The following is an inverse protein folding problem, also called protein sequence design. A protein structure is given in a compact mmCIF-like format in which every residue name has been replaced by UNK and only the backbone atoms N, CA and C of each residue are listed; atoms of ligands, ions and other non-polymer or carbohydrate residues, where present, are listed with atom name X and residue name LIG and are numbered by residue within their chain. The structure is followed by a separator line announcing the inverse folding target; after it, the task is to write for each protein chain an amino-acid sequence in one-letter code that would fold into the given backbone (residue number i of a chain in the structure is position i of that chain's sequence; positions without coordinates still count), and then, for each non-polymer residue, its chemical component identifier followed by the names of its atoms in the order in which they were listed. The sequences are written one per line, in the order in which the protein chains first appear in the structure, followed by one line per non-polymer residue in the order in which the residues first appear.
data_IF_107423342382
#
_entry.id   IF_107423342382
#
_cell.length_a   1.000
_cell.length_b   1.000
_cell.length_c   1.000
_cell.angle_alpha   90.00
_cell.angle_beta   90.00
_cell.angle_gamma   90.00
#
_symmetry.space_group_name_H-M   'P 1'
#
loop_
_entity.id
_entity.type
_entity.pdbx_description
1 polymer ?
#
# COMPACT_ATOMS: atom_id res chain seq x y z
N UNK A 1 17.67 9.95 8.92
CA UNK A 1 18.43 9.54 8.17
C UNK A 1 18.25 7.93 7.24
N UNK A 2 17.16 7.27 7.51
CA UNK A 2 17.03 6.19 7.24
C UNK A 2 16.12 6.07 5.82
N UNK A 3 14.79 7.51 6.04
CA UNK A 3 14.37 7.85 4.85
C UNK A 3 15.34 8.00 3.88
N UNK A 4 15.90 9.67 3.55
CA UNK A 4 16.74 9.48 2.97
C UNK A 4 17.96 8.49 2.32
N UNK A 5 18.61 7.97 3.14
CA UNK A 5 19.05 6.49 2.79
C UNK A 5 18.09 5.75 1.37
N UNK A 6 17.02 5.59 1.77
CA UNK A 6 15.69 4.71 1.09
C UNK A 6 15.78 5.90 -0.23
N UNK A 7 15.53 6.60 0.31
CA UNK A 7 15.31 8.06 -1.10
C UNK A 7 16.45 7.28 -2.15
N UNK A 8 17.40 7.54 -1.64
CA UNK A 8 19.14 7.62 -2.32
C UNK A 8 18.65 5.95 -2.96
N UNK A 9 18.47 4.86 -2.43
CA UNK A 9 18.10 3.68 -2.99
C UNK A 9 17.44 3.63 -4.14
N UNK A 10 16.71 4.30 -4.16
CA UNK A 10 15.36 5.23 -5.48
C UNK A 10 16.05 5.58 -6.05
N UNK A 11 16.36 6.83 -6.43
CA UNK A 11 17.68 7.58 -7.07
C UNK A 11 18.48 6.73 -7.92
N UNK A 12 19.22 5.81 -6.92
CA UNK A 12 19.92 5.36 -7.55
C UNK A 12 19.73 4.22 -8.53
N UNK A 13 18.32 3.50 -8.25
CA UNK A 13 18.12 2.30 -9.33
C UNK A 13 17.31 3.00 -10.15
N UNK A 14 16.56 4.68 -10.53
CA UNK A 14 16.28 5.16 -11.50
C UNK A 14 17.39 5.84 -12.50
N UNK A 15 19.06 6.07 -12.20
CA UNK A 15 20.15 6.62 -13.05
C UNK A 15 19.84 8.14 -12.48
N UNK A 16 19.16 8.64 -11.78
CA UNK A 16 19.27 9.71 -11.64
C UNK A 16 19.50 10.68 -10.43
N UNK A 17 20.12 11.40 -10.66
CA UNK A 17 20.63 12.31 -9.32
C UNK A 17 19.55 12.89 -8.29
N UNK A 18 19.93 13.19 -6.84
CA UNK A 18 18.78 13.63 -5.96
C UNK A 18 18.26 14.71 -6.31
N UNK A 19 17.76 14.89 -7.03
CA UNK A 19 17.39 16.78 -6.90
C UNK A 19 16.23 17.27 -6.57
N UNK A 20 15.62 17.02 -5.57
CA UNK A 20 14.50 17.11 -4.48
C UNK A 20 13.13 16.51 -4.80
N UNK A 21 13.10 15.83 -6.13
CA UNK A 21 11.73 15.57 -6.70
C UNK A 21 11.20 14.13 -5.75
N UNK A 22 9.95 14.11 -5.52
CA UNK A 22 9.50 13.32 -4.68
C UNK A 22 9.91 11.74 -5.10
N UNK A 23 10.67 10.89 -4.22
CA UNK A 23 10.86 9.79 -4.34
C UNK A 23 9.71 8.68 -5.15
N UNK A 24 8.41 9.27 -4.81
CA UNK A 24 6.78 8.08 -5.25
C UNK A 24 6.90 8.59 -6.75
N UNK A 25 7.53 9.53 -7.32
CA UNK A 25 7.03 9.88 -8.40
C UNK A 25 8.28 9.97 -9.38
N UNK A 26 9.56 9.37 -8.95
CA UNK A 26 10.29 8.54 -9.92
C UNK A 26 9.92 7.18 -10.73
N UNK A 27 10.00 7.79 -12.21
CA UNK A 27 9.65 6.43 -12.55
C UNK A 27 10.62 6.12 -13.66
N UNK A 28 10.92 4.65 -13.87
CA UNK A 28 11.85 3.74 -14.45
C UNK A 28 11.51 3.44 -15.83
N UNK A 29 11.58 4.12 -16.67
CA UNK A 29 11.42 3.76 -18.07
C UNK A 29 12.81 2.86 -18.71
N UNK A 30 13.74 2.58 -18.38
CA UNK A 30 14.73 2.05 -18.90
C UNK A 30 15.52 1.24 -17.20
N UNK A 31 15.21 0.09 -17.36
CA UNK A 31 15.99 -0.44 -16.15
C UNK A 31 17.32 -1.00 -16.34
N UNK A 32 18.07 -0.45 -15.51
CA UNK A 32 19.58 -0.59 -15.24
C UNK A 32 19.57 -2.42 -14.16
N UNK A 33 20.49 -2.91 -15.26
CA UNK A 33 20.61 -4.35 -14.78
C UNK A 33 21.72 -4.60 -13.61
N UNK A 34 22.87 -3.58 -14.02
CA UNK A 34 23.59 -4.01 -12.82
C UNK A 34 23.21 -3.52 -11.44
N UNK A 35 22.58 -2.22 -11.76
CA UNK A 35 22.28 -1.89 -10.32
C UNK A 35 20.87 -2.67 -9.85
N UNK A 36 20.53 -3.17 -10.33
CA UNK A 36 19.50 -4.19 -9.83
C UNK A 36 20.09 -5.53 -9.34
N UNK A 37 20.78 -5.93 -9.95
CA UNK A 37 21.94 -7.06 -9.79
C UNK A 37 22.97 -6.60 -8.27
N UNK A 38 23.24 -5.64 -8.26
CA UNK A 38 24.31 -5.50 -7.23
C UNK A 38 22.80 -4.91 -5.88
N UNK A 39 21.88 -4.55 -5.95
CA UNK A 39 20.92 -4.03 -4.66
C UNK A 39 20.70 -5.70 -4.22
N UNK A 40 20.40 -6.56 -5.40
CA UNK A 40 20.49 -7.97 -4.73
C UNK A 40 21.86 -8.67 -4.26
N UNK A 41 22.60 -8.62 -4.68
CA UNK A 41 23.91 -9.52 -4.24
C UNK A 41 24.61 -8.68 -2.97
N UNK A 42 24.13 -7.23 -2.83
CA UNK A 42 24.64 -6.85 -1.42
C UNK A 42 23.56 -6.96 -0.41
N UNK A 43 23.08 -7.68 -0.87
CA UNK A 43 21.62 -8.55 0.34
C UNK A 43 20.68 -7.06 0.31
N UNK A 44 20.27 -6.02 -0.19
CA UNK A 44 19.56 -4.91 0.34
C UNK A 44 18.34 -5.58 0.35
N UNK A 45 17.68 -6.39 -0.86
CA UNK A 45 16.36 -6.67 -0.89
C UNK A 45 16.14 -8.16 0.59
N UNK A 46 17.02 -8.70 0.92
CA UNK A 46 16.85 -9.20 2.60
C UNK A 46 16.42 -8.25 3.65
N UNK A 47 17.24 -7.36 3.46
CA UNK A 47 17.32 -5.95 4.82
C UNK A 47 16.36 -4.93 4.44
N UNK A 48 15.25 -4.87 3.26
CA UNK A 48 14.30 -4.01 3.32
C UNK A 48 13.07 -5.21 3.43
N UNK A 49 12.75 -6.44 3.45
CA UNK A 49 12.09 -7.31 3.91
C UNK A 49 12.39 -7.14 5.70
N UNK A 50 13.41 -7.40 5.96
CA UNK A 50 14.06 -6.85 7.70
C UNK A 50 13.11 -5.69 8.27
N UNK A 51 13.08 -4.81 7.15
CA UNK A 51 12.53 -3.57 7.91
C UNK A 51 11.18 -3.62 7.88
N UNK A 52 10.83 -3.91 6.80
CA UNK A 52 8.97 -4.03 6.82
C UNK A 52 8.45 -4.95 7.75
N UNK A 53 9.55 -6.26 8.28
CA UNK A 53 8.98 -7.08 9.07
C UNK A 53 8.81 -6.40 10.48
N UNK A 54 9.54 -5.57 10.76
CA UNK A 54 10.19 -5.34 12.21
C UNK A 54 8.69 -4.06 11.93
N UNK A 55 8.14 -3.49 11.29
CA UNK A 55 7.41 -2.53 11.68
C UNK A 55 5.33 -2.88 11.28
N UNK A 56 5.55 -4.48 10.84
CA UNK A 56 4.66 -4.87 10.96
C UNK A 56 3.26 -5.16 12.36
N UNK A 57 4.14 -5.05 13.08
CA UNK A 57 3.46 -5.24 14.32
C UNK A 57 2.67 -3.51 14.34
N UNK A 58 3.59 -2.79 14.14
CA UNK A 58 3.21 -1.33 14.56
C UNK A 58 2.27 -1.00 13.81
N UNK A 59 2.15 -1.64 12.06
CA UNK A 59 1.30 -1.13 11.79
C UNK A 59 -0.32 -2.04 11.51
N UNK A 60 -0.20 -2.91 12.37
CA UNK A 60 -1.56 -4.02 12.64
C UNK A 60 -1.81 -3.12 14.14
N UNK A 61 -1.29 -2.89 14.80
CA UNK A 61 -1.73 -2.31 16.26
C UNK A 61 -2.69 -1.08 15.71
N UNK A 62 -2.05 0.46 15.08
CA UNK A 62 -2.76 1.12 14.54
C UNK A 62 -3.68 1.13 13.60
N UNK A 63 -3.75 0.23 12.73
CA UNK A 63 -5.11 0.08 12.04
C UNK A 63 -6.46 -0.68 13.00
N UNK A 64 -6.46 -1.58 14.04
CA UNK A 64 -6.87 -1.70 15.27
C UNK A 64 -7.66 -0.79 16.05
N UNK A 65 -6.23 0.59 16.07
CA UNK A 65 -6.97 1.58 16.88
C UNK A 65 -7.95 2.18 16.02
N UNK A 66 -7.47 2.73 14.46
CA UNK A 66 -8.62 3.57 13.88
C UNK A 66 -9.93 2.74 13.63
N UNK A 67 -9.93 1.40 13.64
CA UNK A 67 -11.07 0.61 13.33
C UNK A 67 -12.12 0.71 14.60
N UNK A 68 -11.29 0.75 15.93
CA UNK A 68 -11.96 0.84 16.96
C UNK A 68 -12.66 2.69 17.36
N UNK A 69 -11.56 3.39 17.02
CA UNK A 69 -12.48 4.87 16.74
C UNK A 69 -13.47 5.34 15.94
N UNK A 70 -13.65 4.30 14.60
CA UNK A 70 -14.74 4.23 14.27
C UNK A 70 -15.86 3.69 14.31
N UNK A 71 -15.44 2.69 14.84
CA UNK A 71 -16.63 2.03 15.35
C UNK A 71 -17.20 2.68 16.82
N UNK A 72 -16.69 3.42 17.44
CA UNK A 72 -16.95 4.14 18.73
C UNK A 72 -17.84 5.41 17.76
N UNK A 73 -17.20 5.94 17.18
CA UNK A 73 -18.11 7.18 16.27
C UNK A 73 -19.52 7.17 15.49
N UNK A 74 -19.62 5.85 15.17
CA UNK A 74 -21.08 5.04 14.71
C UNK A 74 -22.42 5.29 15.79
N UNK A 75 -21.82 5.34 16.85
CA UNK A 75 -23.05 5.11 17.89
C UNK A 75 -23.18 6.07 18.70
N UNK A 76 -22.85 7.68 18.36
CA UNK A 76 -23.55 8.70 18.77
C UNK A 76 -23.60 9.88 18.09
N UNK A 77 -25.26 10.09 17.81
CA UNK A 77 -25.85 11.36 17.46
C UNK A 77 -25.79 11.98 15.99
N UNK A 78 -26.86 11.97 14.93
CA UNK A 78 -27.58 12.55 14.24
C UNK A 78 -27.84 13.08 15.36
N UNK A 79 -27.38 14.53 15.72
CA UNK A 79 -27.99 15.93 15.90
C UNK A 79 -27.12 16.45 15.06
N UNK A 80 -27.09 17.54 14.29
CA UNK A 80 -26.84 18.53 13.82
C UNK A 80 -27.29 19.71 14.95
N UNK A 81 -26.22 20.76 15.44
CA UNK A 81 -26.98 22.05 15.88
C UNK A 81 -25.18 23.20 15.25
N UNK A 82 -25.57 24.13 14.87
CA UNK A 82 -24.72 25.13 14.19
C UNK A 82 -24.82 26.17 15.93
N UNK A 83 -23.34 26.42 16.02
CA UNK A 83 -23.57 27.82 16.88
C UNK A 83 -21.96 28.51 16.40
N UNK A 84 -21.18 29.37 15.57
CA UNK A 84 -21.05 30.88 15.92
C UNK A 84 -20.21 31.07 16.78
N UNK A 85 -19.17 31.86 15.90
CA UNK A 85 -18.23 32.71 16.91
C UNK A 85 -18.77 33.35 18.04
N UNK A 86 -17.96 33.86 18.78
CA UNK A 86 -18.41 34.97 20.30
C UNK A 86 -16.61 34.79 21.29
N UNK A 87 -16.64 36.03 21.28
CA UNK A 87 -14.97 36.76 21.89
C UNK A 87 -15.52 36.54 23.26
N UNK A 88 -13.76 36.78 24.07
CA UNK A 88 -13.54 37.20 24.89
C UNK A 88 -13.24 36.80 26.79
N UNK A 89 -12.30 36.81 27.21
CA UNK A 89 -11.57 37.09 28.23
C UNK A 89 -11.49 36.03 29.77
N UNK A 90 -10.31 35.90 29.88
CA UNK A 90 -9.87 35.56 31.30
C UNK A 90 -10.67 34.66 32.33
N UNK A 91 -9.69 33.50 32.55
CA UNK A 91 -8.74 33.81 33.83
C UNK A 91 -8.14 31.95 33.88
N UNK A 92 -6.88 32.26 34.44
CA UNK A 92 -5.99 30.95 34.82
C UNK A 92 -6.43 29.66 35.25
N UNK A 93 -6.26 28.83 34.27
CA UNK A 93 -5.82 27.46 34.60
C UNK A 93 -4.77 26.36 34.08
N UNK A 94 -3.25 26.27 34.42
CA UNK A 94 -2.28 26.16 33.62
C UNK A 94 -3.10 23.88 33.47
N UNK A 95 -3.88 24.01 32.73
CA UNK A 95 -3.97 22.69 31.73
C UNK A 95 -2.04 22.34 31.34
N UNK A 96 -1.72 21.32 31.38
CA UNK A 96 -0.20 20.70 30.89
C UNK A 96 -0.36 20.46 29.09
N UNK A 97 0.97 21.01 28.34
CA UNK A 97 1.08 20.74 27.24
C UNK A 97 1.22 19.74 26.92
N UNK A 98 1.44 18.35 27.88
CA UNK A 98 2.28 17.03 27.08
C UNK A 98 1.22 16.48 26.29
N UNK A 99 -0.29 16.30 26.68
CA UNK A 99 -0.92 15.00 26.05
C UNK A 99 -1.08 15.92 24.38
N UNK A 100 -1.09 16.83 23.83
CA UNK A 100 -0.91 17.19 22.57
C UNK A 100 0.29 17.34 21.48
N UNK A 101 1.20 17.43 22.55
CA UNK A 101 2.79 17.15 22.39
C UNK A 101 3.20 15.53 22.24
N UNK A 102 2.50 14.46 22.99
CA UNK A 102 2.22 13.46 22.58
C UNK A 102 1.24 12.82 21.56
N UNK A 103 0.31 13.45 21.35
CA UNK A 103 -0.37 12.63 20.15
C UNK A 103 0.34 13.47 18.87
N UNK A 104 1.15 14.79 18.58
CA UNK A 104 1.47 15.03 17.54
C UNK A 104 2.66 14.16 17.22
N UNK A 105 3.74 13.84 18.42
CA UNK A 105 4.81 12.97 17.92
C UNK A 105 4.21 11.22 17.61
N UNK A 106 3.43 11.11 18.42
CA UNK A 106 2.66 9.72 17.71
C UNK A 106 2.70 9.61 16.40
N UNK A 107 1.77 10.63 16.08
CA UNK A 107 1.23 11.29 14.19
C UNK A 107 2.00 11.06 13.26
N UNK A 108 3.33 12.08 13.80
CA UNK A 108 4.92 11.58 13.15
C UNK A 108 5.40 10.73 12.96
N UNK A 109 5.49 10.19 14.11
CA UNK A 109 6.24 8.61 14.27
C UNK A 109 5.49 7.88 13.39
N UNK A 110 4.21 7.77 13.02
CA UNK A 110 3.42 6.75 12.34
C UNK A 110 3.69 6.89 11.07
N UNK A 111 3.76 8.30 10.62
CA UNK A 111 4.04 8.86 9.28
C UNK A 111 4.91 8.27 8.92
N UNK A 112 6.38 8.83 9.35
CA UNK A 112 7.53 8.19 9.05
C UNK A 112 7.46 6.63 9.15
N UNK A 113 6.81 5.94 9.38
CA UNK A 113 6.88 4.49 9.40
C UNK A 113 6.48 4.16 8.32
N UNK A 114 5.06 4.73 8.07
CA UNK A 114 4.83 4.74 6.65
C UNK A 114 5.49 5.00 5.72
N UNK A 115 6.17 5.96 5.78
CA UNK A 115 6.99 6.46 4.40
C UNK A 115 7.88 5.58 4.23
N UNK A 116 8.60 5.19 5.40
CA UNK A 116 9.50 4.28 5.11
C UNK A 116 9.15 3.05 4.60
N UNK A 117 8.12 2.40 4.75
CA UNK A 117 7.48 0.81 4.19
C UNK A 117 7.25 1.31 2.62
N UNK A 118 6.31 2.34 2.13
CA UNK A 118 6.05 2.79 1.12
C UNK A 118 7.69 2.93 0.10
N UNK A 119 8.74 3.55 0.60
CA UNK A 119 9.99 3.71 -0.05
C UNK A 119 10.07 1.63 -0.54
N UNK A 120 10.53 1.03 0.66
CA UNK A 120 10.74 -0.21 0.75
C UNK A 120 9.62 -0.77 -0.05
N UNK A 121 8.80 -0.82 -0.68
CA UNK A 121 7.66 -1.23 -1.45
C UNK A 121 8.45 -0.57 -3.06
N UNK A 122 8.22 0.59 -3.21
CA UNK A 122 8.71 1.39 -4.15
C UNK A 122 10.30 0.64 -4.66
N UNK A 123 10.92 0.48 -3.99
CA UNK A 123 12.86 -0.08 -4.21
C UNK A 123 11.94 -1.21 -4.58
N UNK A 124 11.58 -2.14 -3.61
CA UNK A 124 11.12 -3.82 -4.52
C UNK A 124 10.46 -3.64 -5.51
N UNK A 125 9.58 -2.76 -5.94
CA UNK A 125 9.07 -2.71 -7.10
C UNK A 125 9.88 -2.13 -8.66
N UNK A 126 11.05 -1.43 -8.18
CA UNK A 126 11.83 -1.24 -9.36
C UNK A 126 12.72 -2.50 -9.38
N UNK A 127 13.28 -3.23 -8.37
CA UNK A 127 13.77 -3.82 -8.22
C UNK A 127 13.91 -5.15 -9.23
N UNK A 128 12.47 -5.40 -9.45
CA UNK A 128 12.05 -6.25 -10.07
C UNK A 128 11.45 -6.15 -11.17
N UNK A 129 11.76 -5.24 -12.19
CA UNK A 129 11.12 -4.80 -13.15
C UNK A 129 11.91 -5.05 -14.51
N UNK A 130 11.27 -5.87 -15.02
CA UNK A 130 11.87 -7.09 -15.88
C UNK A 130 12.73 -8.20 -15.65
N UNK A 131 13.28 -8.26 -14.32
CA UNK A 131 14.35 -8.79 -13.63
C UNK A 131 13.79 -10.11 -13.11
N UNK A 132 14.09 -11.45 -13.96
CA UNK A 132 13.76 -12.40 -13.41
C UNK A 132 13.84 -13.15 -12.30
N UNK A 133 15.30 -13.04 -11.99
CA UNK A 133 16.23 -14.11 -10.83
C UNK A 133 15.96 -12.88 -9.39
N UNK A 134 15.64 -11.19 -9.67
CA UNK A 134 14.76 -10.66 -8.40
C UNK A 134 13.67 -11.00 -8.19
N UNK A 135 12.70 -11.22 -9.24
CA UNK A 135 11.40 -11.30 -9.11
C UNK A 135 11.15 -13.05 -8.42
N UNK A 136 11.78 -14.13 -8.57
CA UNK A 136 12.27 -14.61 -8.02
C UNK A 136 12.75 -14.90 -6.49
N UNK A 137 13.14 -13.57 -5.98
CA UNK A 137 14.15 -13.72 -4.66
C UNK A 137 12.61 -12.92 -3.91
N UNK A 138 12.29 -12.02 -4.56
CA UNK A 138 11.12 -10.80 -4.13
C UNK A 138 9.87 -12.20 -3.62
N UNK A 139 9.32 -13.32 -4.69
CA UNK A 139 8.51 -13.90 -4.47
C UNK A 139 8.57 -14.86 -3.31
N UNK A 140 9.42 -15.69 -2.98
CA UNK A 140 9.71 -15.81 -1.54
C UNK A 140 8.88 -15.68 -0.56
N UNK A 141 8.93 -14.23 -0.44
CA UNK A 141 8.30 -13.09 0.44
C UNK A 141 6.76 -13.00 -0.01
N UNK A 142 5.87 -13.57 -0.70
CA UNK A 142 4.64 -13.45 -1.53
C UNK A 142 3.86 -13.00 -0.24
N UNK A 143 3.53 -14.36 0.46
CA UNK A 143 2.82 -14.60 1.48
C UNK A 143 3.00 -12.94 2.68
N UNK A 144 3.93 -12.84 2.87
CA UNK A 144 4.32 -11.81 3.54
C UNK A 144 3.47 -10.72 3.21
N UNK A 145 4.39 -10.10 1.74
CA UNK A 145 3.40 -8.82 1.06
C UNK A 145 1.93 -9.09 1.17
N UNK A 146 1.41 -9.94 1.30
CA UNK A 146 -0.49 -10.36 0.73
C UNK A 146 -0.39 -9.91 2.52
N UNK A 147 0.12 -9.81 3.25
CA UNK A 147 -0.41 -9.69 4.95
C UNK A 147 0.09 -8.02 4.92
N UNK A 148 0.34 -7.15 4.28
CA UNK A 148 0.28 -6.15 4.18
C UNK A 148 -0.39 -4.99 3.26
N UNK A 149 -1.48 -5.99 2.53
CA UNK A 149 -2.48 -5.05 1.88
C UNK A 149 -3.63 -4.47 2.94
N UNK A 150 -3.62 -3.57 1.98
CA UNK A 150 -4.96 -2.23 2.93
C UNK A 150 -3.96 -1.39 3.87
N UNK A 151 -3.00 -1.89 3.83
CA UNK A 151 -1.97 -0.71 5.04
C UNK A 151 -1.66 0.95 4.68
N UNK A 152 -1.96 0.75 3.30
CA UNK A 152 -1.56 2.27 2.42
C UNK A 152 -0.15 2.25 2.34
N UNK A 153 0.27 1.38 2.30
CA UNK A 153 2.11 1.51 1.97
C UNK A 153 2.37 0.86 0.26
N UNK A 154 1.94 0.63 -0.50
CA UNK A 154 1.81 -0.12 -1.45
C UNK A 154 2.54 -1.41 -1.68
N UNK A 155 1.91 -2.02 -1.12
CA UNK A 155 2.12 -3.76 -1.05
C UNK A 155 1.75 -4.01 -2.22
N UNK A 156 0.24 -3.90 -2.55
CA UNK A 156 -0.39 -3.60 -4.06
C UNK A 156 0.07 -3.51 -5.18
N UNK A 157 0.89 -2.48 -5.50
CA UNK A 157 1.32 -2.00 -6.17
C UNK A 157 2.71 -3.02 -6.17
N UNK A 158 3.17 -3.50 -5.73
CA UNK A 158 4.71 -4.23 -6.08
C UNK A 158 4.07 -5.50 -6.41
N UNK A 159 3.33 -6.13 -5.60
CA UNK A 159 2.33 -7.47 -5.73
C UNK A 159 2.12 -7.66 -7.56
N UNK A 160 0.98 -7.11 -7.63
CA UNK A 160 0.37 -6.44 -9.07
C UNK A 160 1.64 -6.50 -10.16
N UNK A 161 2.79 -5.51 -10.03
CA UNK A 161 3.70 -5.59 -10.33
C UNK A 161 4.82 -6.71 -10.67
N UNK A 162 4.53 -7.75 -9.43
CA UNK A 162 5.43 -8.94 -9.52
C UNK A 162 4.74 -10.13 -10.23
N UNK A 163 3.21 -9.81 -10.42
CA UNK A 163 2.63 -11.13 -10.75
C UNK A 163 2.21 -10.93 -12.36
N UNK A 164 2.91 -9.25 -12.47
CA UNK A 164 2.69 -9.04 -13.99
C UNK A 164 3.29 -9.77 -15.22
N UNK A 165 2.85 -10.51 -15.86
CA UNK A 165 3.58 -11.80 -16.83
C UNK A 165 4.45 -12.34 -16.22
N UNK A 166 3.80 -13.14 -14.95
CA UNK A 166 4.45 -14.22 -14.29
C UNK A 166 3.20 -15.02 -13.49
N UNK A 167 2.98 -15.61 -14.85
CA UNK A 167 1.63 -17.16 -14.93
C UNK A 167 1.15 -17.98 -13.66
N UNK A 168 2.54 -17.93 -13.51
CA UNK A 168 3.59 -19.30 -12.42
C UNK A 168 3.05 -18.79 -11.26
N UNK A 169 3.57 -17.60 -10.91
CA UNK A 169 3.06 -17.11 -9.27
C UNK A 169 1.43 -16.49 -9.13
N UNK A 170 0.95 -16.09 -10.09
CA UNK A 170 0.01 -15.39 -10.17
C UNK A 170 -1.17 -16.95 -9.70
N UNK A 171 -1.08 -18.41 -10.58
CA UNK A 171 -1.64 -19.80 -10.48
C UNK A 171 -1.36 -20.46 -9.50
N UNK A 172 -0.55 -19.49 -8.58
CA UNK A 172 0.47 -20.60 -7.12
C UNK A 172 -1.00 -19.73 -5.70
N UNK A 173 -0.93 -18.17 -6.04
CA UNK A 173 -0.67 -17.69 -4.91
C UNK A 173 -1.42 -17.03 -4.87
N UNK A 174 -2.64 -16.64 -5.95
CA UNK A 174 -3.55 -15.53 -5.93
C UNK A 174 -4.92 -16.55 -5.70
N UNK A 175 -5.65 -16.75 -4.52
CA UNK A 175 -6.88 -17.40 -4.03
C UNK A 175 -8.14 -16.44 -4.06
N UNK A 176 -9.24 -17.35 -3.26
CA UNK A 176 -10.36 -16.44 -3.51
C UNK A 176 -10.57 -15.26 -2.54
N UNK A 177 -9.45 -16.35 -1.08
CA UNK A 177 -9.32 -15.05 -0.02
C UNK A 177 -8.73 -13.48 -0.31
N UNK A 178 -7.81 -13.63 -1.28
CA UNK A 178 -7.07 -12.24 -1.80
C UNK A 178 -8.20 -11.31 -2.44
N UNK A 179 -8.91 -11.94 -3.53
CA UNK A 179 -10.02 -11.29 -4.62
C UNK A 179 -11.03 -10.30 -3.41
N UNK A 180 -11.37 -11.35 -2.72
CA UNK A 180 -12.55 -11.10 -1.39
C UNK A 180 -11.66 -9.76 -0.85
N UNK A 181 -10.43 -9.36 -0.58
CA UNK A 181 -9.63 -8.44 0.27
C UNK A 181 -9.49 -7.10 -0.69
N UNK A 182 -9.09 -7.51 -1.89
CA UNK A 182 -9.13 -6.43 -3.13
C UNK A 182 -10.44 -5.98 -2.91
N UNK A 183 -11.59 -6.77 -3.08
CA UNK A 183 -12.71 -6.55 -2.73
C UNK A 183 -13.67 -5.33 -2.00
N UNK A 184 -13.09 -5.79 -0.51
CA UNK A 184 -12.98 -5.11 0.50
C UNK A 184 -12.46 -3.76 0.79
N UNK A 185 -11.10 -3.43 0.00
CA UNK A 185 -10.36 -2.18 0.13
C UNK A 185 -11.05 -1.30 -1.25
N UNK A 186 -11.66 -1.57 -2.11
CA UNK A 186 -12.45 -1.12 -3.38
C UNK A 186 -13.53 -0.46 -2.49
N UNK A 187 -14.11 -1.40 -1.63
CA UNK A 187 -15.43 -0.68 -0.96
C UNK A 187 -14.93 0.22 0.64
N UNK A 188 -14.19 -0.09 0.98
CA UNK A 188 -13.74 0.86 2.10
C UNK A 188 -13.12 1.91 1.44
N UNK A 189 -12.33 2.07 0.18
CA UNK A 189 -11.39 3.52 -0.16
C UNK A 189 -12.19 4.09 -1.16
N UNK A 190 -12.90 3.37 -2.09
CA UNK A 190 -13.44 3.59 -3.30
C UNK A 190 -12.30 4.04 -4.20
N UNK A 191 -10.84 3.54 -4.31
CA UNK A 191 -10.14 3.79 -5.39
C UNK A 191 -10.10 3.01 -6.79
N UNK A 192 -10.18 3.75 -7.71
CA UNK A 192 -10.38 2.89 -9.03
C UNK A 192 -9.12 1.83 -9.25
N UNK A 193 -7.68 2.34 -8.46
CA UNK A 193 -6.45 1.65 -8.65
C UNK A 193 -6.95 -0.22 -8.33
N UNK A 194 -7.74 -0.04 -7.14
CA UNK A 194 -8.37 -1.68 -6.83
C UNK A 194 -9.08 -2.06 -7.85
N UNK A 195 -9.71 -1.59 -8.97
CA UNK A 195 -10.27 -1.94 -10.27
C UNK A 195 -9.00 -2.38 -10.90
N UNK A 196 -8.07 -1.58 -11.23
CA UNK A 196 -6.80 -1.57 -12.22
C UNK A 196 -6.05 -3.22 -11.74
N UNK A 197 -5.56 -3.28 -10.07
CA UNK A 197 -4.92 -4.31 -9.88
C UNK A 197 -6.00 -5.17 -9.92
N UNK A 198 -7.38 -5.52 -10.28
CA UNK A 198 -8.18 -7.00 -10.78
C UNK A 198 -7.96 -7.26 -12.14
N UNK A 199 -7.47 -6.00 -13.27
CA UNK A 199 -7.84 -6.42 -14.33
C UNK A 199 -6.67 -7.15 -14.34
N UNK A 200 -5.70 -6.24 -14.11
CA UNK A 200 -4.11 -6.67 -13.89
C UNK A 200 -3.92 -8.13 -13.75
N UNK A 201 -4.69 -8.72 -12.89
CA UNK A 201 -5.19 -10.36 -12.55
C UNK A 201 -5.12 -11.17 -13.32
N UNK A 202 -6.59 -10.58 -14.29
CA UNK A 202 -7.13 -11.27 -15.41
C UNK A 202 -5.96 -11.84 -16.32
N UNK A 203 -5.15 -10.83 -17.02
CA UNK A 203 -4.20 -10.85 -18.17
C UNK A 203 -2.74 -10.94 -17.42
N UNK A 204 -1.96 -12.34 -17.95
CA UNK A 204 -0.72 -12.42 -18.06
C UNK A 204 0.07 -12.66 -19.58
N UNK A 205 1.17 -11.65 -19.86
CA UNK A 205 2.16 -11.96 -21.16
C UNK A 205 0.61 -12.11 -22.27
N UNK A 206 -0.06 -10.95 -21.98
CA UNK A 206 -1.03 -10.93 -23.22
C UNK A 206 -1.90 -11.76 -23.60
N UNK A 207 -2.15 -12.64 -22.06
CA UNK A 207 -2.71 -13.98 -22.23
C UNK A 207 -4.23 -14.19 -20.91
N UNK A 208 -5.50 -14.16 -21.52
CA UNK A 208 -6.29 -14.58 -20.29
C UNK A 208 -5.86 -15.36 -19.81
N UNK A 209 -6.15 -15.57 -18.38
CA UNK A 209 -6.05 -16.56 -17.49
C UNK A 209 -7.82 -16.59 -16.71
N UNK A 210 -7.55 -17.83 -17.33
CA UNK A 210 -9.40 -18.33 -17.31
C UNK A 210 -9.83 -18.57 -15.94
N UNK A 211 -9.14 -19.24 -14.90
CA UNK A 211 -9.15 -19.12 -13.80
C UNK A 211 -9.39 -18.16 -12.73
N UNK A 212 -8.48 -17.12 -12.93
CA UNK A 212 -8.42 -15.82 -11.67
C UNK A 212 -9.41 -14.66 -12.69
N UNK A 213 -9.98 -14.96 -14.00
CA UNK A 213 -10.95 -14.58 -14.51
C UNK A 213 -12.23 -14.96 -13.80
N UNK A 214 -12.62 -16.36 -13.67
CA UNK A 214 -14.16 -17.01 -13.38
C UNK A 214 -13.79 -16.45 -11.73
N UNK A 215 -12.76 -16.70 -10.97
CA UNK A 215 -13.13 -16.42 -9.62
C UNK A 215 -13.47 -14.76 -9.59
N UNK A 216 -12.63 -13.54 -10.21
CA UNK A 216 -12.99 -12.54 -10.61
C UNK A 216 -14.08 -11.81 -10.37
N UNK A 217 -15.31 -12.67 -11.33
CA UNK A 217 -15.88 -12.55 -12.08
C UNK A 217 -16.97 -12.98 -10.87
N UNK A 218 -16.89 -14.01 -10.42
CA UNK A 218 -18.25 -14.68 -9.14
C UNK A 218 -17.47 -13.77 -8.05
N UNK A 219 -16.51 -13.26 -7.76
CA UNK A 219 -16.66 -11.96 -7.00
C UNK A 219 -17.05 -10.81 -6.76
N UNK A 220 -16.71 -10.08 -8.03
CA UNK A 220 -16.98 -8.80 -8.32
C UNK A 220 -18.80 -8.35 -9.19
N UNK A 221 -19.12 -9.50 -9.88
CA UNK A 221 -20.29 -9.64 -10.62
C UNK A 221 -21.39 -10.11 -9.86
N UNK A 222 -21.35 -11.30 -9.19
CA UNK A 222 -22.09 -12.04 -8.59
C UNK A 222 -22.65 -11.39 -7.01
N UNK A 223 -21.18 -11.85 -6.18
CA UNK A 223 -21.42 -11.57 -4.68
C UNK A 223 -21.00 -10.47 -4.67
N UNK A 224 -20.95 -8.66 -4.84
CA UNK A 224 -20.61 -7.48 -4.88
C UNK A 224 -21.03 -6.74 -6.30
N UNK A 225 -22.40 -7.40 -6.56
CA UNK A 225 -22.60 -5.94 -7.42
C UNK A 225 -23.01 -4.93 -7.52
N UNK A 226 -23.11 -4.78 -5.91
CA UNK A 226 -23.05 -3.33 -5.31
C UNK A 226 -22.28 -2.25 -5.31
N UNK A 227 -20.93 -2.53 -5.71
CA UNK A 227 -19.65 -1.66 -6.21
C UNK A 227 -19.96 -1.53 -7.57
N UNK A 228 -20.17 -1.58 -8.39
CA UNK A 228 -20.89 -1.62 -9.58
C UNK A 228 -21.52 -0.79 -9.91
N UNK A 229 -21.50 0.60 -11.03
CA UNK A 229 -22.40 1.49 -11.45
C UNK A 229 -23.42 0.73 -12.30
N UNK A 230 -24.95 1.09 -11.55
CA UNK A 230 -26.12 0.66 -12.55
C UNK A 230 -26.14 1.65 -13.75
N UNK A 231 -26.38 1.54 -14.90
CA UNK A 231 -26.72 2.09 -15.84
C UNK A 231 -28.05 1.98 -16.03
N UNK A 232 -29.01 2.12 -16.67
CA UNK A 232 -30.27 2.64 -17.23
C UNK A 232 -30.89 3.47 -18.50
N UNK A 233 -31.39 2.19 -19.25
CA UNK A 233 -31.32 3.07 -20.63
C UNK A 233 -33.25 3.72 -20.28
N UNK A 234 -32.71 5.10 -20.50
CA UNK A 234 -33.39 6.39 -20.33
C UNK A 234 -34.06 7.06 -21.60
#
# INVERSE_FOLDING_TARGET
QVILLLTDIVCFLACQESNGSDPFDVQILKPNRERQKLIREQNILKQLFRILRSLKPRLEQERSNMNAANASTTRSDYHFTQHQNTTLANNDSYLLPQQQDADIRFSTTFYQMKTICRLCYRILKHCQQEYRKNQETIAKEFSFMQSQIGFDILAEDTITALLHNNKKLLEKHITEKEIDTFVKLLREKRDCKFLEYLSDLCVSSNQAIARTQEMICKSVLEKNSDILIRTKFV
#
